data_IF_037785128227
#
_entry.id   IF_037785128227
#
_cell.length_a   1.000
_cell.length_b   1.000
_cell.length_c   1.000
_cell.angle_alpha   90.00
_cell.angle_beta   90.00
_cell.angle_gamma   90.00
#
_symmetry.space_group_name_H-M   'P 1'
#
loop_
_entity.id
_entity.type
_entity.pdbx_description
1 polymer ?
#
# COMPACT_ATOMS: atom_id res chain seq x y z
N UNK A 1 35.39 41.82 89.49
CA UNK A 1 36.67 42.56 88.83
C UNK A 1 36.88 44.20 89.71
N UNK A 2 38.55 43.62 90.69
CA UNK A 2 38.39 44.57 91.71
C UNK A 2 38.48 46.06 91.22
N UNK A 3 38.15 47.02 91.93
CA UNK A 3 37.50 48.26 91.80
C UNK A 3 39.15 48.45 91.70
N UNK A 4 39.90 50.10 90.42
CA UNK A 4 40.73 50.92 90.60
C UNK A 4 41.14 51.58 91.76
N UNK A 5 42.29 51.59 92.44
CA UNK A 5 42.55 52.11 93.45
C UNK A 5 44.04 52.70 93.81
N UNK A 6 45.11 52.12 92.26
CA UNK A 6 46.53 52.76 92.76
C UNK A 6 46.72 54.09 92.88
N UNK A 7 47.94 54.44 93.67
CA UNK A 7 47.92 55.37 93.68
C UNK A 7 46.84 56.84 94.82
N UNK A 8 46.95 57.84 94.72
CA UNK A 8 46.75 59.10 95.65
C UNK A 8 45.96 59.65 94.28
N UNK A 9 44.45 61.24 95.00
CA UNK A 9 44.09 61.82 94.57
C UNK A 9 43.89 63.05 95.54
N UNK A 10 44.33 64.13 94.50
CA UNK A 10 44.11 65.75 95.10
C UNK A 10 42.70 65.85 94.28
N UNK A 11 41.90 66.31 95.43
CA UNK A 11 40.22 67.04 94.79
C UNK A 11 39.61 68.60 95.78
N UNK A 12 39.27 69.20 94.94
CA UNK A 12 39.23 70.16 95.58
C UNK A 12 37.30 70.17 95.75
N UNK A 13 37.08 70.71 97.01
CA UNK A 13 35.48 70.81 97.11
C UNK A 13 35.08 71.54 96.43
N UNK A 14 34.49 71.72 95.53
CA UNK A 14 33.38 72.01 94.47
C UNK A 14 34.21 72.10 93.30
N UNK A 15 35.10 71.59 93.10
CA UNK A 15 35.47 70.91 91.40
C UNK A 15 35.32 69.59 91.04
N UNK A 16 35.29 69.35 90.04
CA UNK A 16 35.22 68.41 89.14
C UNK A 16 36.72 67.99 88.63
N UNK A 17 37.98 68.71 89.23
CA UNK A 17 38.89 68.22 88.67
C UNK A 17 39.56 67.24 89.65
N UNK A 18 39.93 65.86 89.18
CA UNK A 18 40.73 64.93 90.21
C UNK A 18 42.13 64.77 89.74
N UNK A 19 42.99 65.59 90.40
CA UNK A 19 44.34 65.33 89.83
C UNK A 19 44.82 63.89 90.63
N UNK A 20 45.31 62.80 89.96
CA UNK A 20 46.31 61.84 90.62
C UNK A 20 47.50 61.74 90.44
N UNK A 21 48.00 61.23 91.57
CA UNK A 21 49.54 60.57 91.64
C UNK A 21 49.73 59.70 92.06
N UNK A 22 50.64 58.66 90.74
CA UNK A 22 50.86 57.26 90.86
C UNK A 22 49.58 56.74 90.28
N UNK A 23 48.52 57.29 89.64
CA UNK A 23 47.38 56.89 88.92
C UNK A 23 47.57 56.62 87.66
N UNK A 24 46.48 55.84 86.93
CA UNK A 24 46.80 55.06 85.73
C UNK A 24 45.39 54.84 85.07
N UNK A 25 44.43 56.43 85.16
CA UNK A 25 43.49 56.41 85.07
C UNK A 25 42.78 55.80 82.97
N UNK A 26 43.40 56.34 82.12
CA UNK A 26 43.26 55.66 81.35
C UNK A 26 42.81 54.53 80.44
N UNK A 27 44.06 53.26 81.26
CA UNK A 27 43.50 52.23 81.57
C UNK A 27 42.47 51.56 82.00
N UNK A 28 41.90 52.10 82.98
CA UNK A 28 41.27 51.88 84.16
C UNK A 28 39.63 51.98 84.16
N UNK A 29 40.18 52.91 83.68
CA UNK A 29 38.19 53.71 83.97
C UNK A 29 37.97 54.57 82.10
N UNK A 30 36.30 54.71 82.03
CA UNK A 30 36.27 55.16 80.87
C UNK A 30 35.17 56.65 81.39
N UNK A 31 34.81 57.10 80.37
CA UNK A 31 33.71 58.06 80.98
C UNK A 31 32.41 57.41 81.08
N UNK A 32 31.56 57.85 81.80
CA UNK A 32 30.33 57.19 82.38
C UNK A 32 30.77 56.27 83.56
N UNK A 33 31.82 55.57 84.08
CA UNK A 33 32.55 55.12 85.28
C UNK A 33 32.19 55.68 86.24
N UNK A 34 31.74 54.59 87.45
CA UNK A 34 31.97 55.68 88.93
C UNK A 34 33.22 55.97 89.67
N UNK A 35 33.32 57.17 89.98
CA UNK A 35 34.54 57.47 90.88
C UNK A 35 34.22 57.41 92.00
N UNK A 36 34.38 56.74 93.06
CA UNK A 36 34.18 57.15 94.50
C UNK A 36 35.30 58.47 95.18
N UNK A 37 35.15 59.49 95.82
CA UNK A 37 36.39 60.14 96.24
C UNK A 37 36.72 59.72 97.61
N UNK A 38 37.78 60.43 98.14
CA UNK A 38 38.06 60.03 99.40
C UNK A 38 37.15 60.28 100.43
N UNK A 39 36.11 61.06 100.44
CA UNK A 39 34.85 61.36 101.57
C UNK A 39 33.77 59.96 100.90
N UNK A 40 34.03 59.45 100.15
CA UNK A 40 33.48 58.18 100.26
C UNK A 40 31.93 58.25 98.69
N UNK A 41 31.58 59.69 98.58
CA UNK A 41 30.90 59.97 98.07
C UNK A 41 31.34 59.36 96.58
N UNK A 42 30.11 58.95 95.83
CA UNK A 42 30.33 58.73 94.07
C UNK A 42 29.64 59.72 92.97
N UNK A 43 30.50 59.83 91.90
CA UNK A 43 30.51 60.65 91.12
C UNK A 43 30.65 59.75 90.01
N UNK A 44 30.28 60.79 88.72
CA UNK A 44 30.42 59.92 87.10
C UNK A 44 31.60 60.57 86.77
N UNK A 45 32.48 59.73 86.27
CA UNK A 45 33.46 60.30 85.57
C UNK A 45 33.05 60.87 84.02
N UNK A 46 33.51 61.73 83.70
CA UNK A 46 32.86 62.65 82.87
C UNK A 46 33.91 63.01 81.55
N UNK A 47 35.06 62.83 81.98
CA UNK A 47 36.46 62.87 80.72
C UNK A 47 37.26 62.75 81.93
N UNK A 48 38.22 61.95 81.09
CA UNK A 48 39.62 61.17 81.09
C UNK A 48 40.23 62.04 80.52
N UNK A 49 40.98 62.88 80.90
CA UNK A 49 42.23 63.68 80.06
C UNK A 49 43.61 62.87 80.46
N UNK A 50 44.05 63.04 80.93
CA UNK A 50 45.38 61.23 80.88
C UNK A 50 45.02 60.98 82.16
N UNK A 51 46.15 60.02 82.62
CA UNK A 51 46.29 58.86 83.30
C UNK A 51 46.67 59.44 84.79
N UNK A 52 47.06 60.73 84.61
CA UNK A 52 47.03 61.76 85.85
C UNK A 52 45.73 62.60 86.28
N UNK A 53 44.60 62.88 85.07
CA UNK A 53 44.03 63.89 85.33
C UNK A 53 42.48 63.19 84.40
N UNK A 54 41.45 63.31 85.47
CA UNK A 54 40.17 63.15 85.17
C UNK A 54 38.95 64.64 85.69
N UNK A 55 37.81 64.23 85.30
CA UNK A 55 36.82 64.95 85.46
C UNK A 55 35.98 64.37 86.04
N UNK A 56 34.73 64.85 87.12
CA UNK A 56 33.56 64.20 87.53
C UNK A 56 32.41 64.88 87.73
N UNK A 57 31.05 64.27 87.89
CA UNK A 57 29.98 65.12 87.69
C UNK A 57 28.86 63.93 89.24
N UNK A 58 28.69 64.82 90.14
CA UNK A 58 28.53 66.69 90.22
C UNK A 58 29.94 66.91 90.87
N UNK A 59 30.84 68.16 90.54
CA UNK A 59 31.78 68.53 91.20
C UNK A 59 32.01 67.76 92.89
N UNK A 60 33.16 68.01 92.76
CA UNK A 60 33.25 66.87 94.72
C UNK A 60 32.73 67.92 95.17
N UNK A 61 32.11 67.38 96.36
CA UNK A 61 31.11 67.31 97.24
C UNK A 61 32.41 67.44 98.67
N UNK A 62 32.81 66.95 99.35
CA UNK A 62 33.65 66.41 100.88
C UNK A 62 34.50 67.60 100.67
N UNK A 63 35.59 68.22 101.75
CA UNK A 63 36.37 68.60 102.16
C UNK A 63 37.66 68.72 101.11
N UNK A 64 38.17 69.59 100.95
CA UNK A 64 39.29 69.32 100.01
C UNK A 64 40.23 68.07 100.46
N UNK A 65 41.00 67.69 99.61
CA UNK A 65 41.36 66.56 99.93
C UNK A 65 43.08 66.56 99.00
N UNK A 66 44.20 66.96 99.23
CA UNK A 66 45.23 67.05 98.73
C UNK A 66 46.06 66.01 97.88
N UNK A 67 45.52 64.63 98.95
CA UNK A 67 46.26 62.77 99.20
C UNK A 67 45.24 61.72 99.50
N UNK A 68 43.93 61.93 98.85
CA UNK A 68 43.01 60.84 99.32
C UNK A 68 42.98 59.52 98.50
N UNK A 69 42.16 58.64 99.21
CA UNK A 69 42.28 57.07 98.27
C UNK A 69 41.04 57.50 97.67
N UNK A 70 41.03 56.69 96.70
CA UNK A 70 40.02 56.60 95.39
C UNK A 70 39.58 55.29 95.04
N UNK A 71 38.50 54.80 94.56
CA UNK A 71 38.47 53.81 93.93
C UNK A 71 37.77 53.98 92.21
N UNK A 72 37.87 53.43 91.44
CA UNK A 72 37.22 53.75 90.14
C UNK A 72 36.14 52.30 89.99
N UNK A 73 34.62 52.00 89.80
CA UNK A 73 34.17 50.51 89.37
C UNK A 73 33.24 51.10 87.84
N UNK A 74 33.92 50.25 87.53
CA UNK A 74 33.26 50.01 85.40
C UNK A 74 31.57 49.99 85.84
N UNK A 75 30.83 50.85 85.57
CA UNK A 75 29.62 51.18 85.28
C UNK A 75 28.85 50.80 83.64
N UNK A 76 29.02 49.91 83.48
CA UNK A 76 28.38 49.16 81.79
C UNK A 76 27.20 49.39 82.27
N UNK A 77 26.14 50.50 81.17
CA UNK A 77 25.10 49.88 81.25
C UNK A 77 24.97 48.70 80.17
N UNK A 78 24.11 48.28 80.89
CA UNK A 78 23.40 47.38 79.41
C UNK A 78 23.38 46.95 78.26
N UNK A 79 24.20 46.17 77.57
CA UNK A 79 24.08 46.48 75.58
C UNK A 79 23.54 46.36 74.86
N UNK A 80 22.12 47.26 74.80
CA UNK A 80 21.21 47.73 74.23
C UNK A 80 21.29 47.40 73.13
N UNK A 81 22.30 47.83 72.52
CA UNK A 81 21.95 48.29 70.70
C UNK A 81 21.50 46.93 70.64
N UNK A 82 22.82 45.80 70.92
CA UNK A 82 22.74 44.43 70.10
C UNK A 82 21.57 43.96 70.61
N UNK A 83 20.73 44.35 71.55
CA UNK A 83 20.09 43.34 72.34
C UNK A 83 18.64 44.03 71.62
N UNK A 84 18.51 45.30 70.79
CA UNK A 84 17.47 45.60 70.23
C UNK A 84 17.64 45.08 68.39
N UNK A 85 18.78 45.37 68.27
CA UNK A 85 19.18 44.94 66.87
C UNK A 85 18.78 43.28 66.65
N UNK A 86 19.26 42.43 67.69
CA UNK A 86 18.82 41.35 68.15
C UNK A 86 17.00 41.14 67.99
N UNK A 87 16.63 41.80 68.47
CA UNK A 87 14.80 41.65 68.81
C UNK A 87 14.35 41.76 67.06
N UNK A 88 14.73 42.80 66.70
CA UNK A 88 14.46 43.10 65.00
C UNK A 88 14.25 41.79 64.38
N UNK A 89 15.66 41.31 64.31
CA UNK A 89 15.85 40.24 63.55
C UNK A 89 14.64 38.75 64.13
N UNK A 90 14.51 38.83 65.47
CA UNK A 90 13.92 37.63 65.40
C UNK A 90 11.89 38.58 65.22
N UNK A 91 11.69 39.12 65.51
CA UNK A 91 10.69 39.88 65.09
C UNK A 91 10.17 39.73 63.88
N UNK A 92 11.10 40.31 62.81
CA UNK A 92 11.22 40.24 61.32
C UNK A 92 11.01 38.44 60.83
N UNK A 93 11.76 37.72 61.20
CA UNK A 93 12.26 36.44 60.44
C UNK A 93 11.84 35.42 61.66
N UNK A 94 11.35 35.25 63.18
CA UNK A 94 10.95 34.35 64.23
C UNK A 94 10.25 33.77 63.36
N UNK A 95 9.06 34.20 63.47
CA UNK A 95 7.53 33.71 63.06
C UNK A 95 7.97 32.68 61.62
N UNK A 96 8.50 33.00 60.66
CA UNK A 96 8.90 32.06 59.43
C UNK A 96 9.84 31.21 59.59
N UNK A 97 11.13 31.65 60.53
CA UNK A 97 12.13 30.24 60.52
C UNK A 97 11.78 29.13 61.67
N UNK A 98 10.37 29.74 62.32
CA UNK A 98 10.01 28.70 63.40
C UNK A 98 8.80 28.27 62.44
N UNK A 99 7.67 28.68 61.34
CA UNK A 99 7.23 27.82 59.97
C UNK A 99 7.90 27.09 59.37
N UNK A 100 9.26 27.00 59.41
CA UNK A 100 10.58 25.54 58.76
C UNK A 100 10.18 24.70 59.08
N UNK A 101 10.53 24.76 60.89
CA UNK A 101 9.90 23.71 61.46
C UNK A 101 11.43 22.77 60.99
N UNK A 102 10.98 21.52 60.56
CA UNK A 102 12.31 20.49 60.46
C UNK A 102 12.69 20.81 59.02
N UNK A 103 12.46 21.10 58.15
CA UNK A 103 12.43 21.16 56.91
C UNK A 103 13.77 22.32 56.21
N UNK A 104 14.09 23.09 57.37
CA UNK A 104 15.07 23.52 57.50
C UNK A 104 16.53 22.97 57.46
N UNK A 105 16.40 22.31 58.21
CA UNK A 105 17.37 21.41 58.43
C UNK A 105 18.39 20.82 57.46
N UNK A 106 17.64 20.86 55.74
CA UNK A 106 18.23 20.02 54.92
C UNK A 106 18.76 20.98 54.03
N UNK A 107 19.90 20.73 53.36
CA UNK A 107 20.51 21.64 51.94
C UNK A 107 19.66 21.53 51.05
N UNK A 108 19.25 20.18 50.56
CA UNK A 108 17.89 19.36 49.64
C UNK A 108 17.26 18.74 50.74
N UNK A 109 16.09 19.54 50.63
CA UNK A 109 14.87 18.92 50.80
C UNK A 109 14.16 17.97 50.39
N UNK A 110 14.18 16.58 50.94
CA UNK A 110 13.90 15.49 50.63
C UNK A 110 12.07 15.80 50.36
N UNK A 111 11.73 14.44 49.46
CA UNK A 111 10.61 14.61 48.60
C UNK A 111 9.88 13.97 50.28
N UNK A 112 9.67 13.21 51.09
CA UNK A 112 9.68 13.05 52.44
C UNK A 112 8.74 14.46 53.13
N UNK A 113 9.47 15.73 52.48
CA UNK A 113 9.24 16.92 53.51
C UNK A 113 8.80 17.64 51.92
N UNK A 114 8.32 17.51 51.36
CA UNK A 114 7.85 18.17 49.91
C UNK A 114 8.50 18.93 48.87
N UNK A 115 9.96 18.52 49.23
CA UNK A 115 11.38 19.09 48.12
C UNK A 115 11.54 17.65 46.72
N UNK A 116 12.20 17.96 46.23
CA UNK A 116 12.82 17.05 44.76
C UNK A 116 13.86 15.83 45.32
N UNK A 117 14.33 15.93 46.80
CA UNK A 117 15.52 15.05 47.04
C UNK A 117 16.95 15.43 46.21
N UNK A 118 16.83 16.44 45.22
CA UNK A 118 17.66 16.60 44.66
C UNK A 118 18.00 18.37 44.15
N UNK A 119 19.44 18.34 43.97
CA UNK A 119 20.10 19.75 43.81
C UNK A 119 19.88 20.29 42.27
N UNK A 120 19.50 19.58 41.17
CA UNK A 120 19.39 19.67 39.75
C UNK A 120 18.03 20.11 39.33
N UNK A 121 16.61 20.07 40.89
CA UNK A 121 15.27 20.54 40.68
C UNK A 121 14.70 19.32 39.63
N UNK A 122 15.39 18.40 39.39
CA UNK A 122 14.60 17.24 39.18
C UNK A 122 14.12 16.43 39.96
N UNK A 123 12.88 15.88 39.22
CA UNK A 123 12.06 14.94 40.62
C UNK A 123 11.85 13.40 39.73
N UNK A 124 12.65 12.60 41.01
CA UNK A 124 12.27 11.07 40.59
C UNK A 124 11.07 10.71 41.65
N UNK A 125 10.89 9.77 41.02
CA UNK A 125 9.50 9.58 41.75
C UNK A 125 9.54 7.76 41.42
N UNK A 126 8.99 7.22 42.47
CA UNK A 126 9.18 5.55 42.66
C UNK A 126 7.70 5.31 41.99
N UNK A 127 7.18 6.44 42.27
CA UNK A 127 5.94 5.95 41.06
C UNK A 127 4.80 7.35 41.82
N UNK A 128 3.95 7.52 40.78
CA UNK A 128 3.21 8.81 40.33
C UNK A 128 1.49 8.11 40.45
N UNK A 129 1.01 8.69 41.83
CA UNK A 129 -0.26 8.52 41.74
C UNK A 129 -1.07 9.64 41.92
N UNK A 130 -2.57 9.39 40.85
CA UNK A 130 -3.43 10.39 40.44
C UNK A 130 -4.82 9.73 41.35
N UNK A 131 -5.43 10.42 42.00
CA UNK A 131 -6.37 10.33 42.54
C UNK A 131 -7.53 11.16 42.35
N UNK A 132 -7.61 12.06 41.94
CA UNK A 132 -8.66 13.09 41.16
C UNK A 132 -8.95 12.99 39.55
N UNK A 133 -9.93 13.12 38.85
CA UNK A 133 -10.13 13.73 37.76
C UNK A 133 -9.02 15.04 37.11
N UNK A 134 -8.83 14.74 35.88
CA UNK A 134 -8.33 16.01 35.00
C UNK A 134 -9.44 16.81 34.89
N UNK A 135 -9.01 17.80 35.66
CA UNK A 135 -9.97 19.21 35.44
C UNK A 135 -10.01 20.39 34.34
N UNK A 136 -8.65 20.62 34.30
CA UNK A 136 -7.96 21.70 32.98
C UNK A 136 -7.18 21.23 31.58
N UNK A 137 -8.02 20.34 31.44
CA UNK A 137 -8.07 20.00 29.85
C UNK A 137 -8.23 20.71 28.93
N UNK A 138 -8.81 21.46 29.21
CA UNK A 138 -9.18 22.77 28.18
C UNK A 138 -7.94 23.73 28.23
N UNK A 139 -7.07 24.05 28.83
CA UNK A 139 -5.70 24.71 29.32
C UNK A 139 -4.94 23.79 28.12
N UNK A 140 -3.72 24.46 27.78
CA UNK A 140 -2.97 23.55 26.38
C UNK A 140 -2.15 22.82 27.25
N UNK A 141 -1.56 21.63 27.47
CA UNK A 141 -0.65 21.24 28.51
C UNK A 141 -0.96 19.47 27.98
N UNK A 142 -0.05 18.80 29.48
CA UNK A 142 -0.43 17.27 29.28
C UNK A 142 -0.86 17.39 30.74
N UNK A 143 -1.71 16.41 30.78
CA UNK A 143 -2.44 15.80 31.85
C UNK A 143 -2.53 14.48 32.23
N UNK A 144 -2.70 14.52 33.52
CA UNK A 144 -2.48 12.76 34.15
C UNK A 144 -3.97 12.82 34.85
N UNK A 145 -4.79 12.15 35.01
CA UNK A 145 -5.94 12.35 35.75
C UNK A 145 -6.66 11.08 35.67
N UNK A 146 -7.67 10.58 37.08
CA UNK A 146 -8.81 9.14 37.37
C UNK A 146 -9.71 9.13 37.22
N UNK A 147 -10.48 8.65 36.59
CA UNK A 147 -11.83 8.44 36.80
C UNK A 147 -12.78 9.29 36.49
N UNK A 148 -12.38 10.05 35.23
CA UNK A 148 -13.25 11.49 35.01
C UNK A 148 -14.92 11.29 34.66
N UNK A 149 -14.97 9.88 34.05
CA UNK A 149 -15.59 9.86 33.25
C UNK A 149 -16.60 8.43 34.08
N UNK A 150 -16.22 7.80 35.14
CA UNK A 150 -16.78 6.90 36.61
C UNK A 150 -16.91 5.66 35.97
N UNK A 151 -15.58 5.09 34.96
CA UNK A 151 -15.78 4.12 34.48
C UNK A 151 -14.10 3.03 35.46
N UNK A 152 -13.31 3.78 36.06
CA UNK A 152 -12.21 3.70 36.64
C UNK A 152 -11.06 3.51 36.01
N UNK A 153 -11.19 4.72 34.90
CA UNK A 153 -9.62 4.61 33.93
C UNK A 153 -8.96 5.71 34.03
N UNK A 154 -8.16 5.28 34.01
CA UNK A 154 -6.75 6.35 33.91
C UNK A 154 -6.83 7.56 32.55
N UNK A 155 -6.02 8.78 32.47
CA UNK A 155 -6.41 9.44 31.68
C UNK A 155 -5.17 10.11 31.34
N UNK A 156 -4.59 9.95 30.45
CA UNK A 156 -3.12 10.56 29.90
C UNK A 156 -4.04 11.33 28.57
N UNK A 157 -4.12 13.32 29.02
CA UNK A 157 -4.64 14.04 28.46
C UNK A 157 -3.59 14.81 27.50
N UNK A 158 -3.21 15.29 26.40
CA UNK A 158 -2.34 15.72 25.98
C UNK A 158 -3.85 17.39 24.99
N UNK A 159 -3.95 18.38 25.59
CA UNK A 159 -4.31 19.18 24.63
C UNK A 159 -3.86 19.86 23.89
N UNK A 160 -3.83 20.00 22.38
CA UNK A 160 -3.44 20.11 21.25
C UNK A 160 -3.05 21.86 20.99
N UNK A 161 -3.62 22.64 22.25
CA UNK A 161 -3.60 24.26 22.11
C UNK A 161 -3.51 24.80 20.76
N UNK A 162 -2.52 25.65 20.32
CA UNK A 162 -2.45 26.17 18.95
C UNK A 162 -2.06 25.33 18.04
N UNK A 163 -1.03 24.12 18.60
CA UNK A 163 -0.97 23.09 17.97
C UNK A 163 -1.46 21.76 16.99
N UNK A 164 -0.44 21.10 16.50
CA UNK A 164 -1.16 19.63 15.83
C UNK A 164 -1.61 18.81 16.91
N UNK A 165 -1.21 18.57 18.11
CA UNK A 165 -1.62 18.01 19.03
C UNK A 165 -0.75 16.63 19.07
N UNK A 166 -1.43 15.59 19.97
CA UNK A 166 -0.80 14.18 20.05
C UNK A 166 0.48 13.84 21.33
N UNK A 167 0.91 13.02 21.18
CA UNK A 167 2.13 12.52 21.79
C UNK A 167 3.05 12.17 20.97
N UNK A 168 4.24 11.87 21.70
CA UNK A 168 5.22 11.49 20.83
C UNK A 168 6.05 10.16 21.79
N UNK A 169 6.97 9.16 21.81
CA UNK A 169 7.62 8.31 22.53
C UNK A 169 8.50 7.51 21.98
N UNK A 170 9.86 7.33 22.36
CA UNK A 170 10.64 6.74 21.83
C UNK A 170 11.38 6.10 22.82
N UNK A 171 12.01 4.94 22.51
CA UNK A 171 13.88 4.46 23.34
C UNK A 171 14.81 4.93 23.19
N UNK A 172 15.75 5.49 24.15
CA UNK A 172 16.93 5.50 24.04
C UNK A 172 17.99 4.52 24.69
N UNK A 173 19.10 4.73 24.13
CA UNK A 173 20.12 3.85 24.51
C UNK A 173 21.01 4.21 26.34
N UNK A 174 21.58 3.41 26.93
CA UNK A 174 21.87 3.93 28.24
C UNK A 174 22.63 5.19 28.17
N UNK A 175 23.41 5.77 27.63
CA UNK A 175 24.20 6.76 27.44
C UNK A 175 23.24 8.10 26.56
N UNK A 176 21.66 7.75 26.21
CA UNK A 176 20.97 9.04 25.75
C UNK A 176 22.15 9.58 24.32
N UNK A 177 23.00 8.42 23.51
CA UNK A 177 23.29 9.03 22.22
C UNK A 177 22.88 8.41 21.10
N UNK A 178 22.15 7.37 21.49
CA UNK A 178 21.41 6.55 20.04
C UNK A 178 19.90 7.10 20.30
N UNK A 179 18.71 6.61 19.91
CA UNK A 179 17.27 7.09 19.85
C UNK A 179 16.92 5.70 18.93
N UNK A 180 16.11 5.21 19.80
CA UNK A 180 15.04 3.87 18.47
C UNK A 180 14.25 5.00 17.76
N UNK A 181 13.29 4.21 17.03
CA UNK A 181 12.03 5.21 16.49
C UNK A 181 11.14 5.88 17.31
N UNK A 182 11.06 7.01 16.37
CA UNK A 182 9.45 7.70 17.64
C UNK A 182 8.36 6.92 16.95
N UNK A 183 7.63 7.10 17.65
CA UNK A 183 6.48 6.28 17.65
C UNK A 183 5.24 7.66 17.92
N UNK A 184 3.92 7.87 17.71
CA UNK A 184 2.95 8.82 17.59
C UNK A 184 2.02 8.67 17.69
N UNK A 185 1.37 9.08 18.44
CA UNK A 185 -0.72 9.20 18.55
C UNK A 185 -1.10 10.85 18.44
N UNK A 186 -1.29 10.72 17.47
CA UNK A 186 -1.88 12.15 16.80
C UNK A 186 -3.28 12.44 17.15
N UNK A 187 -3.90 13.85 17.54
CA UNK A 187 -5.22 14.40 17.79
C UNK A 187 -6.33 13.55 17.35
N UNK A 188 -6.20 13.25 15.78
CA UNK A 188 -7.08 12.51 15.05
C UNK A 188 -7.09 11.01 15.63
N UNK A 189 -6.33 10.09 16.49
CA UNK A 189 -6.30 9.11 16.72
C UNK A 189 -5.48 8.40 16.24
N UNK A 190 -4.85 8.97 15.49
CA UNK A 190 -4.01 7.82 14.49
C UNK A 190 -2.72 8.02 14.81
N UNK A 191 -2.08 6.48 14.76
CA UNK A 191 -1.26 5.90 16.06
C UNK A 191 -0.06 5.54 14.83
N UNK A 192 0.89 5.86 14.96
CA UNK A 192 2.38 5.79 13.92
C UNK A 192 2.87 5.27 14.40
N UNK A 193 3.71 3.62 13.83
CA UNK A 193 4.52 3.10 14.69
C UNK A 193 5.92 2.82 13.46
N UNK A 194 6.62 2.54 13.31
CA UNK A 194 7.90 1.81 12.44
C UNK A 194 7.09 0.60 11.89
N UNK A 195 7.04 -0.67 13.25
CA UNK A 195 6.43 -1.85 12.59
C UNK A 195 5.81 -1.98 13.86
N UNK A 196 4.41 -2.45 13.45
CA UNK A 196 3.88 -3.37 14.45
C UNK A 196 3.82 -4.89 14.53
N UNK A 197 3.94 -5.46 15.15
CA UNK A 197 4.04 -7.04 15.75
C UNK A 197 2.88 -7.19 16.01
N UNK A 198 2.06 -8.47 15.42
CA UNK A 198 0.62 -8.87 15.82
C UNK A 198 0.52 -10.40 15.87
N UNK A 199 1.07 -10.96 17.28
CA UNK A 199 1.50 -12.13 17.03
C UNK A 199 0.23 -13.34 18.05
N UNK A 200 -0.86 -12.73 18.63
CA UNK A 200 -2.25 -13.35 19.17
C UNK A 200 -2.77 -13.92 18.55
N UNK A 201 -3.48 -12.82 17.51
CA UNK A 201 -4.65 -12.98 16.70
C UNK A 201 -4.59 -12.55 15.70
N UNK A 202 -4.59 -12.56 14.23
CA UNK A 202 -4.85 -12.23 12.95
C UNK A 202 -5.73 -11.09 12.93
N UNK A 203 -5.46 -9.35 12.74
CA UNK A 203 -6.34 -8.65 12.44
C UNK A 203 -7.26 -9.23 11.03
N UNK A 204 -8.26 -8.86 11.99
CA UNK A 204 -10.05 -9.42 11.05
C UNK A 204 -10.28 -8.75 9.78
N UNK A 205 -10.47 -9.57 8.69
CA UNK A 205 -11.08 -8.99 7.47
C UNK A 205 -11.71 -7.45 7.49
N UNK A 206 -12.58 -7.89 8.58
CA UNK A 206 -13.72 -6.88 8.77
C UNK A 206 -12.89 -5.25 9.46
N UNK A 207 -11.52 -5.06 9.49
CA UNK A 207 -10.81 -4.01 10.41
C UNK A 207 -9.51 -4.17 8.95
N UNK A 208 -9.79 -4.64 7.89
CA UNK A 208 -8.77 -4.62 7.26
C UNK A 208 -7.49 -5.22 7.07
N UNK A 209 -7.62 -6.41 7.84
CA UNK A 209 -6.52 -7.26 8.06
C UNK A 209 -6.81 -8.70 6.85
N UNK A 210 -6.05 -9.11 7.22
CA UNK A 210 -6.00 -10.75 6.03
C UNK A 210 -6.96 -11.80 6.67
N UNK A 211 -7.25 -12.17 8.15
CA UNK A 211 -7.87 -12.78 8.90
C UNK A 211 -7.17 -13.73 9.37
N UNK A 212 -5.84 -13.95 8.93
CA UNK A 212 -5.01 -15.30 9.02
C UNK A 212 -3.74 -14.55 9.50
N UNK A 213 -2.67 -15.35 10.20
CA UNK A 213 -1.37 -15.55 11.10
C UNK A 213 -0.34 -16.38 9.99
N UNK A 214 -0.82 -17.56 9.29
CA UNK A 214 -0.07 -18.14 8.08
C UNK A 214 -0.69 -17.70 6.04
N UNK A 215 0.67 -17.83 5.68
CA UNK A 215 -0.25 -17.72 4.24
C UNK A 215 -1.35 -18.55 4.04
N UNK A 216 -1.28 -19.77 4.08
CA UNK A 216 -2.54 -20.62 4.08
C UNK A 216 -3.92 -19.95 4.73
N UNK A 217 -4.06 -19.40 5.75
CA UNK A 217 -5.01 -18.97 6.50
C UNK A 217 -5.72 -17.78 5.87
N UNK A 218 -4.64 -16.92 5.61
CA UNK A 218 -4.38 -15.41 4.65
C UNK A 218 -5.49 -15.69 3.70
N UNK A 219 -5.12 -16.72 3.05
CA UNK A 219 -5.67 -16.85 1.32
C UNK A 219 -7.17 -17.39 1.67
N UNK A 220 -7.33 -18.29 2.07
CA UNK A 220 -8.56 -18.71 2.66
C UNK A 220 -9.32 -17.95 3.14
N UNK A 221 -9.28 -17.03 4.24
CA UNK A 221 -10.30 -15.50 4.85
C UNK A 221 -10.18 -14.99 3.15
N UNK A 222 -9.40 -14.25 2.63
CA UNK A 222 -9.69 -13.54 1.31
C UNK A 222 -10.20 -14.14 0.45
N UNK A 223 -10.73 -15.36 0.66
CA UNK A 223 -11.91 -16.13 -0.14
C UNK A 223 -10.69 -16.38 -1.98
N UNK A 224 -9.05 -16.58 -1.84
CA UNK A 224 -8.46 -16.92 -2.62
C UNK A 224 -7.47 -17.85 -2.47
N UNK A 225 -7.98 -19.00 -1.60
CA UNK A 225 -7.61 -20.40 -1.20
C UNK A 225 -7.47 -21.07 -2.53
N UNK A 226 -7.10 -22.40 -2.15
CA UNK A 226 -7.03 -23.32 -3.08
C UNK A 226 -8.86 -24.30 -3.20
N UNK A 227 -9.63 -24.07 -2.27
CA UNK A 227 -11.36 -24.17 -2.06
C UNK A 227 -12.18 -23.01 -2.42
N UNK A 228 -11.64 -21.82 -2.89
CA UNK A 228 -12.30 -20.74 -2.85
C UNK A 228 -12.56 -20.77 -4.25
N UNK A 229 -13.88 -19.88 -4.83
CA UNK A 229 -14.27 -19.11 -5.39
C UNK A 229 -14.77 -17.97 -5.46
N UNK A 230 -13.86 -16.71 -6.30
CA UNK A 230 -13.85 -15.44 -6.00
C UNK A 230 -14.69 -15.24 -6.81
N UNK A 231 -15.16 -13.67 -6.37
CA UNK A 231 -15.87 -13.11 -7.78
C UNK A 231 -15.56 -12.19 -7.81
N UNK A 232 -15.25 -11.58 -9.00
CA UNK A 232 -14.37 -10.14 -9.25
C UNK A 232 -15.31 -9.35 -10.23
N UNK A 233 -15.45 -8.21 -10.68
CA UNK A 233 -15.73 -7.32 -11.10
C UNK A 233 -15.21 -7.03 -12.64
N UNK A 234 -14.04 -7.60 -12.70
CA UNK A 234 -12.60 -7.94 -13.87
C UNK A 234 -11.60 -8.41 -13.38
N UNK A 235 -10.91 -9.02 -14.33
CA UNK A 235 -9.64 -9.82 -14.15
C UNK A 235 -8.61 -8.88 -15.00
N UNK A 236 -8.07 -7.92 -14.75
CA UNK A 236 -7.19 -7.60 -15.61
C UNK A 236 -5.70 -8.07 -15.14
N UNK A 237 -4.84 -8.67 -16.11
CA UNK A 237 -3.35 -9.57 -15.63
C UNK A 237 -2.29 -8.35 -16.92
N UNK A 238 -1.09 -7.81 -15.80
CA UNK A 238 -0.28 -7.13 -16.60
C UNK A 238 0.77 -7.66 -16.16
N UNK A 239 1.31 -8.64 -17.24
CA UNK A 239 2.93 -9.24 -17.10
C UNK A 239 3.59 -9.50 -18.11
N UNK A 240 4.53 -9.86 -18.40
CA UNK A 240 5.74 -10.14 -19.52
C UNK A 240 4.51 -11.66 -20.26
N UNK A 241 3.90 -12.10 -19.25
CA UNK A 241 3.57 -13.44 -20.12
C UNK A 241 2.37 -13.62 -19.68
N UNK A 242 1.16 -13.25 -19.48
CA UNK A 242 -0.21 -12.95 -18.19
C UNK A 242 -0.84 -14.45 -18.46
N UNK A 243 -1.50 -14.94 -17.64
CA UNK A 243 -2.06 -16.28 -17.58
C UNK A 243 -3.12 -16.53 -16.42
N UNK A 244 -4.16 -17.27 -17.10
CA UNK A 244 -5.25 -18.49 -15.98
C UNK A 244 -4.47 -19.67 -15.86
N UNK A 245 -3.99 -20.06 -15.08
CA UNK A 245 -4.00 -21.88 -15.28
C UNK A 245 -4.73 -22.49 -14.22
N UNK A 246 -5.24 -23.21 -14.96
CA UNK A 246 -6.23 -24.78 -14.62
C UNK A 246 -6.01 -26.04 -13.92
N UNK A 247 -5.21 -26.40 -12.75
CA UNK A 247 -5.20 -27.23 -12.10
C UNK A 247 -6.15 -28.18 -12.45
N UNK A 248 -6.58 -29.40 -13.04
CA UNK A 248 -7.33 -30.63 -12.47
C UNK A 248 -7.44 -30.93 -11.42
N UNK A 249 -7.86 -31.66 -10.78
CA UNK A 249 -8.04 -32.73 -8.87
C UNK A 249 -6.50 -32.32 -8.11
N UNK A 250 -6.59 -31.05 -8.00
CA UNK A 250 -5.32 -30.30 -7.34
C UNK A 250 -3.99 -30.97 -7.43
N UNK A 251 -3.58 -31.27 -9.39
CA UNK A 251 -2.63 -32.03 -9.35
C UNK A 251 -1.10 -30.81 -9.24
N UNK A 252 -0.35 -31.34 -8.92
CA UNK A 252 1.19 -30.13 -8.65
C UNK A 252 1.44 -30.09 -10.02
N UNK A 253 1.42 -31.14 -11.06
CA UNK A 253 1.80 -30.82 -12.31
C UNK A 253 1.35 -29.25 -13.05
N UNK A 254 2.43 -28.91 -13.34
CA UNK A 254 2.31 -27.62 -13.37
C UNK A 254 2.17 -27.59 -15.18
N UNK A 255 1.55 -26.57 -15.67
CA UNK A 255 0.86 -26.41 -17.27
C UNK A 255 0.54 -27.27 -18.00
N UNK A 256 -0.43 -27.76 -17.57
CA UNK A 256 -1.15 -28.32 -19.08
C UNK A 256 -2.40 -27.52 -19.53
N UNK A 257 -2.96 -27.10 -18.73
CA UNK A 257 -3.92 -26.19 -19.40
C UNK A 257 -4.02 -24.82 -18.98
N UNK A 258 -4.23 -23.95 -19.56
CA UNK A 258 -4.28 -22.22 -19.50
C UNK A 258 -4.50 -21.80 -20.40
N UNK A 259 -5.04 -20.17 -20.29
CA UNK A 259 -5.44 -19.23 -21.25
C UNK A 259 -4.25 -18.24 -20.86
N UNK A 260 -3.37 -17.78 -21.93
CA UNK A 260 -2.12 -16.95 -21.76
C UNK A 260 -2.14 -16.04 -22.75
N UNK A 261 -1.49 -15.10 -22.71
CA UNK A 261 -1.20 -14.01 -24.10
C UNK A 261 0.83 -14.16 -23.61
N UNK A 262 0.92 -14.94 -24.26
CA UNK A 262 2.73 -15.15 -25.05
C UNK A 262 3.00 -14.07 -26.09
N UNK A 263 2.45 -13.60 -26.71
CA UNK A 263 2.69 -12.73 -28.06
C UNK A 263 2.01 -11.65 -28.82
N UNK A 264 2.08 -10.56 -28.45
CA UNK A 264 1.15 -9.71 -28.94
C UNK A 264 -0.01 -9.97 -30.02
N UNK A 265 -0.99 -8.86 -28.92
CA UNK A 265 -2.57 -9.63 -30.57
C UNK A 265 -2.79 -11.15 -29.78
N UNK A 266 -2.32 -11.93 -29.53
CA UNK A 266 -2.94 -13.61 -29.09
C UNK A 266 -2.92 -13.90 -27.57
N UNK A 267 -4.33 -14.26 -27.90
CA UNK A 267 -4.72 -15.28 -26.47
C UNK A 267 -4.56 -16.73 -26.91
N UNK A 268 -3.44 -17.42 -26.24
CA UNK A 268 -3.72 -18.35 -26.94
C UNK A 268 -4.19 -19.84 -25.92
N UNK A 269 -4.71 -20.43 -26.25
CA UNK A 269 -5.11 -22.12 -25.10
C UNK A 269 -4.30 -22.63 -25.12
N UNK A 270 -3.02 -23.51 -24.23
CA UNK A 270 -1.82 -23.78 -24.37
C UNK A 270 -2.85 -25.03 -23.26
N UNK A 271 -2.29 -25.75 -24.28
CA UNK A 271 -3.35 -27.18 -24.27
C UNK A 271 -4.55 -27.53 -24.87
N UNK A 272 -5.74 -28.94 -24.91
CA UNK A 272 -7.03 -29.29 -25.54
C UNK A 272 -7.52 -28.24 -25.41
N UNK A 273 -8.76 -27.76 -26.09
CA UNK A 273 -9.70 -26.96 -26.51
C UNK A 273 -11.08 -27.74 -26.56
N UNK A 274 -11.97 -27.48 -26.02
CA UNK A 274 -13.50 -28.45 -25.95
C UNK A 274 -14.29 -27.48 -25.80
N UNK A 275 -15.25 -26.97 -27.23
CA UNK A 275 -16.46 -26.23 -27.37
C UNK A 275 -17.75 -26.71 -27.45
N UNK A 276 -18.38 -27.30 -26.31
CA UNK A 276 -19.71 -27.35 -26.47
C UNK A 276 -20.85 -26.51 -26.44
N UNK A 277 -20.82 -26.31 -27.82
CA UNK A 277 -21.85 -24.99 -28.72
C UNK A 277 -21.28 -24.27 -30.00
N UNK A 278 -21.94 -23.11 -29.86
CA UNK A 278 -20.95 -22.66 -30.57
C UNK A 278 -20.61 -21.90 -30.82
N UNK A 279 -19.14 -21.59 -31.93
CA UNK A 279 -18.04 -20.44 -31.93
C UNK A 279 -18.79 -19.44 -32.68
N UNK A 280 -19.05 -18.05 -32.72
CA UNK A 280 -18.34 -17.64 -33.57
C UNK A 280 -17.06 -16.54 -33.68
N UNK A 281 -16.48 -16.55 -35.01
CA UNK A 281 -15.48 -16.26 -35.29
C UNK A 281 -15.32 -15.06 -36.84
N UNK A 282 -14.13 -14.22 -37.09
CA UNK A 282 -14.48 -13.73 -38.18
C UNK A 282 -13.79 -15.07 -39.40
N UNK A 283 -12.95 -16.09 -38.52
CA UNK A 283 -13.02 -16.98 -39.83
C UNK A 283 -11.85 -17.97 -39.23
N UNK A 284 -11.82 -18.96 -39.48
CA UNK A 284 -10.69 -20.17 -38.98
C UNK A 284 -9.16 -19.55 -39.94
N UNK A 285 -8.13 -19.17 -38.75
CA UNK A 285 -6.96 -19.02 -39.06
C UNK A 285 -6.38 -20.54 -39.54
N UNK A 286 -5.69 -20.80 -40.28
CA UNK A 286 -5.32 -22.79 -40.35
C UNK A 286 -3.97 -22.08 -40.66
N UNK A 287 -3.58 -23.46 -41.11
CA UNK A 287 -1.89 -23.69 -41.46
C UNK A 287 -2.18 -24.82 -42.39
N UNK A 288 -0.83 -25.21 -43.32
CA UNK A 288 -0.94 -26.66 -43.81
C UNK A 288 -0.44 -27.74 -43.00
N UNK A 289 -1.46 -28.60 -42.59
CA UNK A 289 -1.18 -30.22 -42.01
C UNK A 289 -1.14 -29.21 -40.34
N UNK A 290 -0.11 -30.08 -39.44
CA UNK A 290 0.14 -30.20 -39.11
C UNK A 290 1.55 -28.95 -38.29
N UNK A 291 2.43 -29.02 -38.97
CA UNK A 291 3.56 -28.21 -38.48
C UNK A 291 3.83 -27.18 -39.53
N UNK A 292 3.09 -26.77 -40.55
CA UNK A 292 3.66 -25.51 -41.55
C UNK A 292 3.43 -24.00 -40.44
N UNK A 293 3.71 -23.27 -40.81
CA UNK A 293 3.45 -21.94 -40.46
C UNK A 293 2.15 -21.36 -40.92
N UNK A 294 1.41 -20.68 -40.10
CA UNK A 294 -0.39 -20.13 -40.14
C UNK A 294 0.07 -18.95 -41.22
N UNK A 295 -0.37 -18.96 -42.30
CA UNK A 295 -0.32 -17.77 -43.34
C UNK A 295 -1.42 -16.46 -42.82
N UNK A 296 -1.08 -16.15 -43.50
CA UNK A 296 -2.28 -14.56 -43.82
C UNK A 296 -3.54 -14.34 -43.91
N UNK A 297 -4.41 -15.95 -44.25
CA UNK A 297 -5.60 -15.77 -44.88
C UNK A 297 -6.48 -16.84 -43.70
N UNK A 298 -8.07 -16.14 -43.61
CA UNK A 298 -8.62 -17.29 -43.00
C UNK A 298 -9.69 -18.30 -44.12
N UNK A 299 -10.39 -19.72 -43.40
CA UNK A 299 -11.44 -19.98 -44.04
C UNK A 299 -12.75 -19.58 -43.49
N UNK A 300 -13.90 -19.64 -44.05
CA UNK A 300 -15.38 -19.69 -43.74
C UNK A 300 -16.17 -21.03 -44.30
N UNK A 301 -16.75 -21.62 -43.38
CA UNK A 301 -17.98 -22.59 -44.27
C UNK A 301 -18.88 -21.95 -43.69
N UNK A 302 -20.11 -21.29 -44.91
CA UNK A 302 -21.17 -21.14 -44.97
C UNK A 302 -22.53 -21.63 -45.00
N UNK A 303 -23.13 -21.99 -44.65
CA UNK A 303 -24.40 -23.04 -45.04
C UNK A 303 -25.49 -21.89 -45.59
N UNK A 304 -25.71 -22.09 -46.56
CA UNK A 304 -26.42 -21.37 -47.78
C UNK A 304 -28.44 -21.47 -47.44
N UNK A 305 -28.23 -22.27 -46.57
CA UNK A 305 -29.85 -23.54 -46.37
C UNK A 305 -29.96 -24.48 -47.19
N UNK A 306 -29.33 -24.59 -48.10
CA UNK A 306 -28.78 -25.99 -49.10
C UNK A 306 -27.76 -26.58 -49.06
N UNK A 307 -26.65 -26.00 -49.14
CA UNK A 307 -25.16 -26.57 -49.62
C UNK A 307 -24.40 -25.62 -48.66
N UNK A 308 -23.12 -25.75 -48.13
CA UNK A 308 -22.06 -25.25 -47.70
C UNK A 308 -21.11 -24.43 -48.73
N UNK A 309 -21.20 -22.67 -48.78
CA UNK A 309 -20.18 -22.34 -49.20
C UNK A 309 -18.76 -22.71 -48.68
N UNK A 310 -17.43 -22.22 -49.66
CA UNK A 310 -16.20 -21.79 -48.97
C UNK A 310 -15.77 -20.80 -49.35
N UNK A 311 -15.36 -20.29 -48.08
CA UNK A 311 -14.61 -18.41 -48.15
C UNK A 311 -13.42 -18.59 -48.14
N UNK A 312 -12.72 -17.85 -48.86
CA UNK A 312 -11.27 -17.81 -47.72
C UNK A 312 -11.17 -16.20 -48.09
N UNK A 313 -11.04 -15.40 -47.07
CA UNK A 313 -11.17 -14.23 -46.79
C UNK A 313 -12.53 -13.45 -46.88
N UNK A 314 -12.44 -12.80 -48.09
CA UNK A 314 -13.69 -11.77 -48.33
C UNK A 314 -14.20 -12.63 -49.81
N UNK A 315 -13.30 -13.76 -50.42
CA UNK A 315 -13.20 -14.50 -51.49
C UNK A 315 -14.18 -15.60 -51.67
N UNK A 316 -15.25 -15.64 -52.66
CA UNK A 316 -16.05 -16.82 -52.83
C UNK A 316 -15.22 -17.75 -53.41
N UNK A 317 -14.74 -18.75 -53.33
CA UNK A 317 -13.90 -20.46 -53.56
C UNK A 317 -14.82 -21.27 -54.55
N UNK A 318 -15.74 -21.24 -54.05
CA UNK A 318 -16.99 -22.76 -54.66
C UNK A 318 -17.71 -22.94 -53.06
N UNK A 319 -18.58 -23.99 -54.00
CA UNK A 319 -19.61 -24.73 -53.04
C UNK A 319 -18.87 -26.09 -52.42
N UNK A 320 -18.90 -26.60 -51.65
CA UNK A 320 -18.34 -27.86 -50.94
C UNK A 320 -19.65 -28.63 -51.99
N UNK A 321 -18.90 -29.42 -52.54
CA UNK A 321 -20.21 -30.50 -52.95
C UNK A 321 -19.81 -31.92 -52.53
N UNK A 322 -20.48 -32.47 -51.87
CA UNK A 322 -20.66 -33.80 -51.34
C UNK A 322 -21.99 -34.33 -51.82
N UNK A 323 -21.57 -35.21 -53.03
CA UNK A 323 -22.60 -36.38 -53.61
C UNK A 323 -23.66 -37.27 -53.33
N UNK A 324 -23.92 -36.18 -52.60
CA UNK A 324 -25.31 -36.78 -52.01
C UNK A 324 -26.53 -37.40 -53.21
N UNK A 325 -26.69 -37.96 -53.31
CA UNK A 325 -28.35 -38.90 -54.41
C UNK A 325 -29.35 -39.93 -54.07
N UNK A 326 -29.19 -39.75 -52.32
CA UNK A 326 -30.42 -40.43 -51.83
C UNK A 326 -31.81 -40.22 -52.37
N UNK A 327 -32.80 -40.99 -52.56
CA UNK A 327 -34.04 -40.84 -52.86
C UNK A 327 -34.92 -39.91 -52.02
N UNK A 328 -34.93 -40.04 -50.29
CA UNK A 328 -35.38 -39.24 -49.55
C UNK A 328 -35.42 -37.53 -49.85
N UNK A 329 -34.42 -37.30 -50.20
CA UNK A 329 -34.51 -35.86 -50.54
C UNK A 329 -34.36 -35.39 -51.93
N UNK A 330 -34.96 -36.15 -53.38
CA UNK A 330 -35.47 -35.95 -54.15
C UNK A 330 -37.23 -36.07 -54.27
N UNK A 331 -37.56 -34.81 -55.25
CA UNK A 331 -38.75 -34.97 -55.98
C UNK A 331 -38.52 -34.84 -57.49
N UNK A 332 -40.01 -35.56 -57.98
CA UNK A 332 -40.14 -35.38 -59.30
C UNK A 332 -39.51 -36.46 -60.02
N UNK A 333 -38.78 -37.67 -59.92
CA UNK A 333 -38.56 -38.17 -60.45
C UNK A 333 -38.61 -39.01 -61.68
N UNK A 334 -37.86 -38.81 -63.10
CA UNK A 334 -38.59 -38.89 -64.22
C UNK A 334 -37.29 -39.40 -65.08
N UNK A 335 -37.36 -39.78 -65.96
CA UNK A 335 -36.24 -40.36 -67.03
C UNK A 335 -36.08 -38.71 -67.78
N UNK A 336 -34.42 -38.68 -67.79
CA UNK A 336 -33.95 -37.32 -68.51
C UNK A 336 -34.45 -37.58 -70.28
N UNK A 337 -35.14 -36.41 -70.85
CA UNK A 337 -35.45 -36.12 -71.85
C UNK A 337 -34.18 -35.52 -72.87
N UNK A 338 -33.22 -35.91 -73.25
CA UNK A 338 -32.49 -35.19 -74.27
C UNK A 338 -32.42 -35.64 -75.34
N UNK A 339 -32.54 -34.88 -76.59
CA UNK A 339 -33.12 -35.18 -77.69
C UNK A 339 -31.69 -35.68 -78.51
N UNK A 340 -30.03 -35.58 -78.06
CA UNK A 340 -29.35 -36.68 -78.04
C UNK A 340 -27.99 -36.13 -77.18
N UNK A 341 -27.54 -37.32 -76.44
CA UNK A 341 -26.46 -37.25 -75.36
C UNK A 341 -24.90 -37.04 -76.21
N UNK A 342 -24.78 -37.66 -77.29
CA UNK A 342 -23.86 -37.83 -78.17
C UNK A 342 -23.64 -36.17 -78.90
N UNK A 343 -24.86 -36.03 -78.92
CA UNK A 343 -24.54 -34.31 -79.67
C UNK A 343 -24.30 -33.55 -78.82
N UNK A 344 -24.71 -33.61 -77.69
CA UNK A 344 -24.25 -32.96 -76.21
C UNK A 344 -22.80 -32.54 -76.01
N UNK A 345 -21.97 -34.63 -76.20
CA UNK A 345 -20.92 -34.59 -76.03
C UNK A 345 -20.02 -33.95 -76.62
N UNK A 346 -20.49 -33.64 -78.23
CA UNK A 346 -19.76 -33.40 -79.52
C UNK A 346 -19.50 -31.97 -79.34
N UNK A 347 -20.66 -31.16 -78.38
CA UNK A 347 -21.14 -29.53 -78.81
C UNK A 347 -19.76 -29.14 -77.27
N UNK A 348 -19.53 -30.04 -76.49
CA UNK A 348 -18.38 -29.84 -75.26
C UNK A 348 -17.12 -29.57 -75.86
N UNK A 349 -16.81 -28.30 -75.62
CA UNK A 349 -15.09 -27.78 -75.98
C UNK A 349 -14.37 -28.19 -74.98
N UNK A 350 -13.81 -29.21 -75.29
CA UNK A 350 -12.10 -29.38 -74.32
C UNK A 350 -11.17 -28.65 -74.45
N UNK A 351 -10.52 -27.74 -73.69
CA UNK A 351 -9.29 -26.98 -73.45
C UNK A 351 -8.32 -27.65 -72.44
N UNK A 352 -7.03 -27.48 -72.57
CA UNK A 352 -5.96 -27.30 -71.91
C UNK A 352 -5.54 -25.89 -71.72
N UNK A 353 -5.58 -25.54 -70.24
CA UNK A 353 -5.23 -23.97 -69.86
C UNK A 353 -4.63 -24.26 -68.58
N UNK A 354 -3.82 -22.82 -68.66
CA UNK A 354 -3.03 -22.61 -67.09
C UNK A 354 -3.60 -21.76 -66.65
N UNK A 355 -3.68 -22.15 -65.39
CA UNK A 355 -4.55 -21.06 -64.23
C UNK A 355 -3.57 -19.43 -64.27
N UNK A 356 -4.28 -18.59 -64.24
CA UNK A 356 -3.57 -17.46 -64.62
C UNK A 356 -4.12 -16.91 -63.05
N UNK A 357 -2.68 -16.01 -62.37
CA UNK A 357 -3.23 -14.96 -61.04
C UNK A 357 -4.38 -14.08 -61.39
N UNK A 358 -5.44 -14.19 -60.53
CA UNK A 358 -6.78 -13.44 -60.26
C UNK A 358 -7.08 -13.66 -58.91
N UNK A 359 -7.25 -12.16 -58.43
CA UNK A 359 -7.00 -12.07 -56.99
C UNK A 359 -6.22 -12.40 -56.41
N UNK A 360 -6.23 -12.88 -54.88
CA UNK A 360 -5.27 -12.95 -54.09
C UNK A 360 -5.13 -14.69 -53.86
N UNK A 361 -6.83 -14.57 -54.07
CA UNK A 361 -6.79 -16.52 -54.06
C UNK A 361 -6.25 -17.44 -54.81
N UNK A 362 -6.84 -16.99 -55.76
CA UNK A 362 -6.83 -17.77 -57.31
C UNK A 362 -5.52 -17.75 -57.93
N UNK A 363 -3.99 -18.50 -57.93
CA UNK A 363 -2.30 -18.13 -58.54
C UNK A 363 -2.23 -19.67 -58.95
N UNK A 364 -1.83 -19.27 -60.08
CA UNK A 364 -1.03 -20.60 -61.23
C UNK A 364 0.09 -20.70 -60.50
N UNK A 365 0.88 -21.72 -60.76
CA UNK A 365 1.83 -22.42 -60.56
C UNK A 365 2.62 -22.81 -61.33
N UNK A 366 1.98 -22.76 -63.12
CA UNK A 366 2.62 -23.38 -64.50
C UNK A 366 2.19 -24.43 -64.65
N UNK A 367 1.25 -24.81 -63.75
CA UNK A 367 0.62 -26.11 -64.34
C UNK A 367 -0.24 -26.65 -65.21
N UNK A 368 -0.11 -27.19 -66.50
CA UNK A 368 -1.31 -27.69 -67.47
C UNK A 368 -2.38 -28.28 -66.78
N UNK A 369 -3.66 -27.80 -67.06
CA UNK A 369 -4.60 -28.69 -67.09
C UNK A 369 -5.59 -28.74 -67.68
N UNK A 370 -6.18 -29.71 -68.08
CA UNK A 370 -7.39 -29.88 -68.89
C UNK A 370 -8.81 -29.71 -68.58
N UNK A 371 -9.86 -29.45 -69.11
CA UNK A 371 -10.94 -29.27 -68.38
C UNK A 371 -12.11 -28.54 -69.86
N UNK A 372 -13.02 -28.04 -69.44
CA UNK A 372 -14.11 -27.31 -70.14
C UNK A 372 -14.20 -25.93 -69.17
N UNK A 373 -14.15 -24.96 -70.09
CA UNK A 373 -14.78 -23.82 -70.03
C UNK A 373 -16.21 -23.52 -69.36
N UNK A 374 -16.97 -22.82 -68.01
CA UNK A 374 -17.75 -23.06 -67.54
C UNK A 374 -19.28 -22.82 -68.32
N UNK A 375 -18.60 -21.26 -68.97
CA UNK A 375 -19.79 -20.44 -69.60
C UNK A 375 -20.12 -21.27 -70.84
N UNK A 376 -18.94 -21.55 -71.70
CA UNK A 376 -19.42 -22.55 -72.95
C UNK A 376 -20.02 -24.03 -72.50
N UNK A 377 -19.57 -25.00 -71.63
CA UNK A 377 -20.47 -25.89 -71.12
C UNK A 377 -22.00 -25.52 -70.76
N UNK A 378 -21.97 -24.68 -69.99
CA UNK A 378 -23.50 -24.07 -69.70
C UNK A 378 -24.21 -23.72 -70.90
N UNK A 379 -23.80 -22.98 -71.94
CA UNK A 379 -24.64 -23.09 -73.41
C UNK A 379 -25.09 -24.81 -73.94
N UNK A 380 -24.18 -25.49 -73.65
CA UNK A 380 -24.42 -27.01 -74.17
C UNK A 380 -25.62 -27.89 -73.18
N UNK A 381 -25.14 -27.49 -71.84
CA UNK A 381 -26.19 -27.82 -71.01
C UNK A 381 -25.82 -27.01 -69.68
N UNK A 382 -27.24 -26.60 -69.45
CA UNK A 382 -27.39 -25.60 -68.85
C UNK A 382 -27.19 -25.85 -66.94
N UNK A 383 -27.71 -27.32 -66.63
CA UNK A 383 -27.16 -28.25 -65.29
C UNK A 383 -25.28 -28.34 -64.81
N UNK A 384 -24.87 -28.09 -66.61
CA UNK A 384 -22.90 -28.57 -66.16
C UNK A 384 -22.72 -27.38 -65.42
N UNK A 385 -23.31 -26.72 -64.94
CA UNK A 385 -22.70 -25.27 -64.62
C UNK A 385 -23.70 -24.62 -63.55
N UNK A 386 -22.77 -24.09 -62.07
CA UNK A 386 -23.39 -23.37 -61.28
C UNK A 386 -22.93 -21.85 -61.19
N UNK A 387 -23.65 -20.85 -61.23
CA UNK A 387 -23.08 -19.79 -60.99
C UNK A 387 -23.56 -18.98 -62.77
N UNK A 388 -23.32 -17.77 -62.63
CA UNK A 388 -23.16 -16.78 -64.03
C UNK A 388 -22.26 -16.23 -63.99
N UNK A 389 -22.53 -16.47 -65.69
CA UNK A 389 -21.01 -16.09 -66.47
C UNK A 389 -20.55 -14.59 -65.89
N UNK A 390 -19.16 -14.05 -65.35
CA UNK A 390 -18.72 -12.74 -65.10
C UNK A 390 -19.64 -12.45 -63.92
N UNK A 391 -20.08 -13.65 -62.97
CA UNK A 391 -21.09 -12.76 -61.87
C UNK A 391 -20.23 -12.15 -61.17
N UNK A 392 -21.02 -11.58 -60.43
CA UNK A 392 -20.73 -10.52 -58.86
C UNK A 392 -21.29 -10.23 -57.49
N UNK A 393 -20.86 -10.44 -56.77
CA UNK A 393 -21.15 -10.19 -55.15
C UNK A 393 -21.90 -8.54 -55.56
N UNK A 394 -22.68 -8.56 -53.94
CA UNK A 394 -23.06 -7.40 -53.72
C UNK A 394 -22.35 -5.66 -53.56
N UNK A 395 -20.71 -6.47 -53.75
CA UNK A 395 -19.66 -5.11 -53.36
C UNK A 395 -18.71 -5.25 -54.92
N UNK A 396 -19.12 -6.20 -55.61
CA UNK A 396 -18.65 -5.93 -57.14
C UNK A 396 -17.58 -7.30 -57.37
N UNK A 397 -17.14 -7.91 -55.65
CA UNK A 397 -16.10 -8.64 -56.18
C UNK A 397 -16.79 -10.27 -56.96
N UNK A 398 -16.14 -10.88 -57.83
CA UNK A 398 -15.91 -11.61 -58.57
C UNK A 398 -16.26 -13.00 -58.18
N UNK A 399 -17.67 -13.66 -58.52
CA UNK A 399 -18.23 -15.03 -58.17
C UNK A 399 -18.05 -15.86 -59.01
N UNK A 400 -17.16 -16.90 -58.54
CA UNK A 400 -16.16 -18.14 -59.76
C UNK A 400 -17.25 -18.95 -60.39
N UNK A 401 -17.91 -18.92 -61.65
CA UNK A 401 -18.56 -20.00 -62.00
C UNK A 401 -17.81 -21.56 -61.85
N UNK A 402 -19.33 -22.49 -61.45
CA UNK A 402 -18.17 -23.61 -61.37
C UNK A 402 -18.85 -24.72 -62.10
N UNK A 403 -18.12 -25.80 -62.49
CA UNK A 403 -18.51 -26.78 -63.00
C UNK A 403 -19.79 -27.60 -62.44
N UNK A 404 -20.13 -28.51 -62.73
CA UNK A 404 -21.11 -29.48 -62.46
C UNK A 404 -20.41 -31.06 -63.11
N UNK A 405 -20.13 -31.78 -61.96
CA UNK A 405 -19.21 -32.87 -62.49
C UNK A 405 -20.43 -33.88 -62.62
N UNK A 406 -21.80 -33.46 -62.13
CA UNK A 406 -22.33 -35.01 -62.26
C UNK A 406 -23.48 -34.65 -63.28
N UNK A 407 -23.86 -33.74 -64.15
CA UNK A 407 -24.46 -33.01 -65.02
C UNK A 407 -23.52 -33.69 -66.24
N UNK A 408 -22.33 -33.40 -66.49
CA UNK A 408 -21.41 -33.66 -67.43
C UNK A 408 -21.11 -35.33 -67.52
N UNK A 409 -20.83 -36.20 -66.16
CA UNK A 409 -20.79 -37.31 -66.32
C UNK A 409 -22.47 -38.32 -66.74
N UNK A 410 -23.42 -37.54 -66.37
CA UNK A 410 -24.50 -38.02 -67.01
C UNK A 410 -24.95 -38.19 -68.49
N UNK A 411 -24.16 -36.76 -68.90
CA UNK A 411 -24.35 -36.69 -70.46
C UNK A 411 -23.24 -38.00 -70.78
N UNK A 412 -22.27 -38.03 -70.63
CA UNK A 412 -20.93 -39.00 -70.84
C UNK A 412 -22.31 -40.43 -70.88
N UNK A 413 -22.77 -40.88 -69.82
CA UNK A 413 -23.10 -42.31 -69.68
C UNK A 413 -24.55 -42.08 -70.59
N UNK A 414 -25.10 -41.17 -70.72
CA UNK A 414 -26.01 -40.95 -72.22
C UNK A 414 -25.49 -41.57 -73.23
N UNK A 415 -24.26 -40.67 -73.86
CA UNK A 415 -23.91 -40.64 -74.66
C UNK A 415 -23.53 -42.05 -75.25
N UNK A 416 -22.98 -43.03 -74.13
CA UNK A 416 -22.42 -44.70 -73.99
C UNK A 416 -23.14 -45.34 -74.40
N UNK A 417 -24.65 -44.84 -73.95
CA UNK A 417 -25.88 -45.62 -74.02
C UNK A 417 -26.16 -46.03 -75.83
N UNK A 418 -26.37 -44.35 -76.07
CA UNK A 418 -26.57 -44.06 -77.35
C UNK A 418 -25.63 -45.28 -78.24
N UNK A 419 -24.40 -44.89 -78.22
CA UNK A 419 -22.98 -45.71 -79.25
C UNK A 419 -23.83 -47.52 -78.94
N UNK A 420 -24.13 -47.80 -77.57
CA UNK A 420 -24.16 -49.27 -77.19
C UNK A 420 -25.11 -49.60 -78.22
N UNK A 421 -26.47 -48.42 -77.96
CA UNK A 421 -27.69 -49.04 -79.31
C UNK A 421 -27.49 -48.95 -80.77
N UNK A 422 -26.75 -48.25 -80.92
CA UNK A 422 -26.61 -48.04 -82.55
C UNK A 422 -24.88 -49.05 -82.71
N UNK A 423 -24.14 -49.54 -82.23
CA UNK A 423 -23.30 -50.65 -82.35
C UNK A 423 -23.63 -52.37 -82.31
N UNK A 424 -25.62 -51.91 -81.45
CA UNK A 424 -26.31 -53.47 -81.64
C UNK A 424 -27.04 -53.65 -83.01
N UNK A 425 -27.35 -52.30 -83.60
CA UNK A 425 -28.35 -52.23 -84.96
C UNK A 425 -27.37 -52.11 -86.07
N UNK A 426 -26.08 -51.62 -85.76
CA UNK A 426 -24.94 -52.12 -87.27
C UNK A 426 -24.70 -53.36 -87.00
N UNK A 427 -24.45 -54.06 -85.74
CA UNK A 427 -23.79 -55.51 -85.68
C UNK A 427 -25.26 -56.73 -86.14
N UNK A 428 -26.57 -56.13 -85.79
CA UNK A 428 -27.23 -56.98 -86.48
C UNK A 428 -27.88 -56.37 -88.21
N UNK A 429 -27.18 -55.56 -88.47
CA UNK A 429 -27.45 -55.41 -90.13
C UNK A 429 -26.46 -55.83 -90.57
N UNK A 430 -24.99 -55.69 -90.18
CA UNK A 430 -23.76 -56.18 -90.33
C UNK A 430 -23.96 -57.79 -90.72
N UNK A 431 -24.76 -58.18 -89.83
CA UNK A 431 -25.22 -60.20 -89.57
C UNK A 431 -26.35 -60.07 -90.73
N UNK A 432 -27.06 -59.28 -91.16
CA UNK A 432 -28.38 -59.40 -92.45
C UNK A 432 -27.51 -59.53 -93.67
N UNK A 433 -26.91 -58.42 -94.02
CA UNK A 433 -25.94 -58.20 -95.15
C UNK A 433 -24.91 -59.29 -95.36
N UNK A 434 -24.29 -59.76 -94.60
CA UNK A 434 -23.41 -61.26 -94.56
C UNK A 434 -24.29 -62.33 -94.63
N UNK A 435 -25.86 -62.47 -94.65
CA UNK A 435 -26.49 -63.64 -94.93
C UNK A 435 -27.01 -63.54 -96.35
N UNK A 436 -27.00 -62.26 -97.03
CA UNK A 436 -27.74 -62.05 -97.49
C UNK A 436 -26.56 -62.21 -99.52
N UNK A 437 -25.25 -61.83 -98.39
CA UNK A 437 -23.77 -61.87 -99.61
C UNK A 437 -23.24 -63.49 -99.73
N UNK A 438 -24.21 -64.70 -99.03
CA UNK A 438 -23.84 -65.77 -99.01
C UNK A 438 -24.25 -66.34 -100.55
N UNK A 439 -23.24 -67.07 -101.26
CA UNK A 439 -23.36 -67.19 -102.51
C UNK A 439 -24.83 -68.84 -102.27
N UNK A 440 -26.05 -68.71 -103.53
CA UNK A 440 -27.07 -69.73 -102.93
C UNK A 440 -26.21 -70.82 -103.16
N UNK A 441 -27.03 -72.04 -102.63
CA UNK A 441 -26.53 -73.12 -101.95
C UNK A 441 -26.65 -74.17 -103.95
N UNK A 442 -25.29 -74.36 -104.30
CA UNK A 442 -25.39 -75.72 -105.16
C UNK A 442 -26.51 -76.25 -105.54
N UNK A 443 -27.30 -76.74 -106.37
CA UNK A 443 -28.38 -77.78 -106.07
C UNK A 443 -27.70 -79.15 -105.78
N UNK A 444 -28.12 -79.87 -105.16
CA UNK A 444 -27.81 -81.20 -104.98
C UNK A 444 -28.70 -82.00 -105.94
N UNK A 445 -27.76 -82.49 -106.03
CA UNK A 445 -27.49 -83.98 -107.41
C UNK A 445 -28.21 -84.96 -106.81
N UNK A 446 -29.21 -85.44 -107.56
CA UNK A 446 -30.35 -86.52 -106.88
C UNK A 446 -29.29 -87.98 -107.16
#
# INVERSE_FOLDING_TARGET
>A
MPWYKAGTVSVTQNSNAVIGTNTAFIANSRVGDGFRGPDGGWYEVTNIASDTAMSIAPNYQGASNSAGGYALAPLQGYVKESADALRALVNKFGTQLAALGTTGNYDILPVTKGGTGRSDGRVLFSEVGVQQASALYNVQGMYMGWNSGSQGEGHFVVNRGGGAGGFTWRSVNAGNTATGPAMTYSYEGLLTVSSLSVTAAPISIASGGTGGNSQTTARNSLGVGPDSAPTFAGLELSNNAPYIDFHYNKTAADYDVRIINQNPGILTVAGALEITGRVSSAGTWCRAGLSAGRGGTVYNYNWTGSNVDVWIDNTYVGTMTLFGSDYRFKKYIADAKVPSYRDRINAYRIVTYQRKVFGAVFRGDGTTYQGLIAHEAQAVNPLAVTGEKDGVDENGNARIQQLDPMALITDLMGAVKELHSESVELRAELAALKAAAQPAPEPAVA
#
